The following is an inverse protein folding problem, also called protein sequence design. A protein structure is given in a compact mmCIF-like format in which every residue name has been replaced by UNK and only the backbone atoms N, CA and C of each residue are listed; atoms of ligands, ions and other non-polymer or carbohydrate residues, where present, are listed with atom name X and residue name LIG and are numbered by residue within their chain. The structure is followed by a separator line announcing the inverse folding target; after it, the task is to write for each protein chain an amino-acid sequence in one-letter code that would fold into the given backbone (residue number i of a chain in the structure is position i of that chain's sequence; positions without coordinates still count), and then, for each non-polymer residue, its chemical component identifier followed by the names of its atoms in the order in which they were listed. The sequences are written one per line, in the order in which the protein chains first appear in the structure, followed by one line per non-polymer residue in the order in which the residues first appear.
data_IF_213771933963
#
_entry.id   IF_213771933963
#
_cell.length_a   1.000
_cell.length_b   1.000
_cell.length_c   1.000
_cell.angle_alpha   90.00
_cell.angle_beta   90.00
_cell.angle_gamma   90.00
#
_symmetry.space_group_name_H-M   'P 1'
#
loop_
_entity.id
_entity.type
_entity.pdbx_description
1 polymer ?
#
# COMPACT_ATOMS: atom_id res chain seq x y z
N UNK A 1 -6.47 -15.16 -8.77
CA UNK A 1 -5.87 -16.04 -10.02
C UNK A 1 -5.43 -17.40 -10.03
N UNK A 2 -6.37 -18.11 -10.66
CA UNK A 2 -5.69 -19.78 -10.56
C UNK A 2 -4.97 -19.96 -11.69
N UNK A 3 -3.82 -20.63 -11.63
CA UNK A 3 -3.02 -20.65 -13.32
C UNK A 3 -1.98 -22.33 -12.90
N UNK A 4 -2.25 -22.37 -13.96
CA UNK A 4 -1.30 -24.05 -13.82
C UNK A 4 0.80 -23.70 -13.36
N UNK A 5 1.08 -24.39 -12.66
CA UNK A 5 2.41 -24.29 -12.55
C UNK A 5 3.56 -24.81 -13.50
N UNK A 6 4.09 -24.39 -14.04
CA UNK A 6 5.07 -24.66 -14.95
C UNK A 6 6.61 -24.22 -14.82
N UNK A 7 7.29 -23.93 -15.94
CA UNK A 7 8.85 -24.05 -15.21
C UNK A 7 9.23 -22.33 -15.21
N UNK A 8 8.82 -21.75 -15.43
CA UNK A 8 8.83 -20.46 -14.81
C UNK A 8 8.34 -19.63 -13.62
N UNK A 9 8.29 -18.33 -13.87
CA UNK A 9 7.52 -17.51 -12.36
C UNK A 9 6.47 -17.31 -12.97
N UNK A 10 5.62 -17.28 -11.93
CA UNK A 10 4.11 -17.47 -12.19
C UNK A 10 3.86 -17.16 -13.78
N UNK A 11 3.98 -17.91 -14.42
CA UNK A 11 4.01 -17.82 -16.31
C UNK A 11 3.17 -18.69 -17.05
N UNK A 12 2.64 -19.78 -16.28
CA UNK A 12 1.77 -20.94 -16.92
C UNK A 12 0.25 -20.00 -16.93
N UNK A 13 -0.66 -21.07 -17.85
CA UNK A 13 -1.72 -20.79 -18.54
C UNK A 13 -2.92 -20.40 -17.18
N UNK A 14 -3.60 -19.64 -17.39
CA UNK A 14 -4.78 -18.91 -16.21
C UNK A 14 -5.79 -20.03 -16.50
N UNK A 15 -6.23 -20.53 -15.28
CA UNK A 15 -7.51 -21.27 -15.12
C UNK A 15 -8.65 -20.63 -15.21
N UNK A 16 -8.72 -19.80 -14.12
CA UNK A 16 -9.78 -18.91 -13.81
C UNK A 16 -8.96 -17.11 -13.28
N UNK A 17 -9.85 -16.40 -12.98
CA UNK A 17 -9.14 -15.46 -13.01
C UNK A 17 -10.43 -14.22 -12.61
N UNK A 18 -10.55 -13.36 -11.44
CA UNK A 18 -11.53 -12.81 -10.55
C UNK A 18 -11.07 -11.51 -10.06
N UNK A 19 -11.55 -10.80 -10.13
CA UNK A 19 -11.36 -9.41 -9.48
C UNK A 19 -11.93 -8.84 -8.79
N UNK A 20 -11.68 -7.96 -7.74
CA UNK A 20 -12.16 -6.98 -6.93
C UNK A 20 -11.94 -5.58 -7.17
N UNK A 21 -12.97 -4.43 -6.68
CA UNK A 21 -12.67 -3.25 -6.47
C UNK A 21 -11.51 -2.90 -4.86
N UNK A 22 -10.33 -2.25 -5.46
CA UNK A 22 -9.52 -1.20 -4.24
C UNK A 22 -10.17 0.00 -4.07
N UNK A 23 -10.65 -0.22 -2.85
CA UNK A 23 -11.60 1.63 -2.31
C UNK A 23 -10.17 2.31 -1.44
N UNK A 24 -10.81 3.21 -0.80
CA UNK A 24 -9.87 4.20 -0.10
C UNK A 24 -9.73 3.60 1.54
N UNK A 25 -10.44 3.27 1.17
CA UNK A 25 -10.66 2.42 3.29
C UNK A 25 -10.04 1.19 3.68
N UNK A 26 -9.70 0.45 2.01
CA UNK A 26 -8.70 -0.98 2.46
C UNK A 26 -7.40 -0.30 2.83
N UNK A 27 -7.28 -1.21 3.49
CA UNK A 27 -5.79 -1.71 4.32
C UNK A 27 -5.34 -2.73 3.75
N UNK A 28 -3.66 -3.43 4.28
CA UNK A 28 -3.42 -5.04 4.05
C UNK A 28 -4.07 -6.20 4.18
N UNK A 29 -4.88 -5.50 5.49
CA UNK A 29 -5.66 -6.75 6.04
C UNK A 29 -6.95 -6.94 5.78
N UNK A 30 -7.40 -5.90 5.35
CA UNK A 30 -8.63 -6.33 4.10
C UNK A 30 -8.97 -6.60 2.88
N UNK A 31 -7.72 -5.82 2.05
CA UNK A 31 -7.17 -6.63 0.81
C UNK A 31 -7.22 -8.35 1.47
N UNK A 32 -6.04 -9.10 1.89
CA UNK A 32 -5.88 -10.21 2.89
C UNK A 32 -7.27 -11.19 2.77
N UNK A 33 -8.41 -10.66 3.44
CA UNK A 33 -9.46 -10.69 3.51
C UNK A 33 -10.28 -11.03 2.16
N UNK A 34 -9.91 -10.18 1.59
CA UNK A 34 -11.39 -9.57 0.09
C UNK A 34 -10.35 -11.22 -0.59
N UNK A 35 -9.31 -11.64 -1.04
CA UNK A 35 -8.26 -12.15 -1.61
C UNK A 35 -9.01 -14.07 -0.95
N UNK A 36 -8.76 -13.86 0.27
CA UNK A 36 -9.20 -15.35 0.67
C UNK A 36 -10.48 -15.86 0.36
N UNK A 37 -11.61 -14.90 0.71
CA UNK A 37 -12.59 -15.29 0.25
C UNK A 37 -12.80 -15.54 -1.47
N UNK A 38 -12.70 -14.62 -2.13
CA UNK A 38 -12.48 -15.28 -3.59
C UNK A 38 -11.50 -16.53 -4.04
N UNK A 39 -10.68 -16.91 -3.64
CA UNK A 39 -9.99 -17.74 -3.73
C UNK A 39 -10.82 -18.85 -3.20
N UNK A 40 -10.82 -18.93 -1.69
CA UNK A 40 -12.04 -20.33 -1.40
C UNK A 40 -13.45 -20.37 -2.56
N UNK A 41 -13.84 -18.86 -3.07
CA UNK A 41 -15.18 -19.49 -3.86
C UNK A 41 -14.39 -19.87 -5.26
N UNK A 42 -13.24 -19.45 -6.10
CA UNK A 42 -12.73 -19.51 -7.13
C UNK A 42 -12.49 -21.42 -6.92
N UNK A 43 -11.81 -21.73 -5.37
CA UNK A 43 -12.02 -23.08 -5.79
C UNK A 43 -12.96 -24.13 -5.46
N UNK A 44 -13.80 -23.62 -4.70
CA UNK A 44 -14.88 -24.42 -4.51
C UNK A 44 -16.03 -24.72 -6.18
N UNK A 45 -15.53 -23.77 -6.74
CA UNK A 45 -16.17 -23.89 -8.10
C UNK A 45 -15.42 -24.39 -9.31
N UNK A 46 -13.85 -24.50 -8.97
CA UNK A 46 -12.97 -25.27 -10.31
C UNK A 46 -12.74 -26.37 -10.02
N UNK A 47 -12.26 -26.68 -8.33
CA UNK A 47 -12.34 -28.07 -8.19
C UNK A 47 -12.91 -29.25 -9.18
N UNK A 48 -14.38 -29.56 -8.81
CA UNK A 48 -14.87 -30.48 -9.51
C UNK A 48 -15.04 -30.33 -10.79
N UNK A 49 -14.71 -29.21 -11.56
CA UNK A 49 -14.65 -29.41 -13.10
C UNK A 49 -13.24 -29.96 -13.45
N UNK A 50 -12.58 -29.70 -12.51
CA UNK A 50 -11.21 -30.44 -12.84
C UNK A 50 -11.40 -32.05 -12.63
N UNK A 51 -11.91 -32.61 -11.46
CA UNK A 51 -12.26 -33.82 -11.67
C UNK A 51 -13.24 -34.15 -12.52
N UNK A 52 -14.53 -34.11 -13.03
CA UNK A 52 -14.36 -34.42 -14.21
C UNK A 52 -13.60 -33.96 -15.70
N UNK A 53 -12.62 -33.53 -15.36
CA UNK A 53 -11.94 -33.32 -16.84
C UNK A 53 -12.10 -32.08 -17.69
N UNK A 54 -13.27 -30.92 -17.08
CA UNK A 54 -13.31 -30.33 -17.65
C UNK A 54 -12.80 -28.87 -17.52
N UNK A 55 -11.46 -28.61 -18.40
CA UNK A 55 -10.64 -27.75 -18.30
C UNK A 55 -10.29 -26.83 -18.92
N UNK A 56 -10.39 -26.01 -18.95
CA UNK A 56 -9.63 -24.55 -19.88
C UNK A 56 -8.64 -23.65 -19.36
N UNK A 57 -7.72 -23.72 -20.45
CA UNK A 57 -6.35 -23.11 -20.38
C UNK A 57 -6.83 -21.50 -21.00
N UNK A 58 -6.29 -20.84 -20.81
CA UNK A 58 -5.84 -19.31 -21.35
C UNK A 58 -4.41 -18.77 -20.96
N UNK A 59 -3.42 -18.70 -22.16
CA UNK A 59 -2.26 -18.51 -22.16
C UNK A 59 -2.21 -17.32 -21.66
N UNK A 60 -1.06 -16.63 -21.02
CA UNK A 60 -0.74 -15.14 -20.31
C UNK A 60 -0.09 -14.34 -21.22
N UNK A 61 -1.00 -13.29 -21.71
CA UNK A 61 -0.37 -12.23 -22.47
C UNK A 61 1.21 -11.86 -21.92
N UNK A 62 2.22 -12.56 -22.51
CA UNK A 62 3.71 -12.16 -22.03
C UNK A 62 3.46 -10.44 -22.19
N UNK A 63 3.44 -9.14 -23.24
CA UNK A 63 3.77 -8.67 -23.62
C UNK A 63 2.97 -7.45 -22.25
N UNK A 64 1.92 -8.01 -21.49
CA UNK A 64 1.56 -7.57 -20.23
C UNK A 64 1.94 -7.64 -19.10
N UNK A 65 3.19 -8.64 -19.09
CA UNK A 65 3.44 -9.12 -17.63
C UNK A 65 4.56 -8.09 -17.29
N UNK A 66 4.84 -7.66 -16.01
CA UNK A 66 5.42 -7.32 -15.47
C UNK A 66 6.24 -8.06 -14.21
N UNK A 67 6.94 -8.08 -13.52
CA UNK A 67 8.00 -8.77 -12.37
C UNK A 67 8.32 -8.01 -11.47
N UNK A 68 7.88 -7.92 -10.09
CA UNK A 68 8.08 -7.63 -8.84
C UNK A 68 9.07 -7.58 -8.16
N UNK A 69 10.20 -6.74 -8.04
CA UNK A 69 11.52 -7.45 -7.00
C UNK A 69 11.00 -7.78 -5.99
N UNK A 70 11.95 -8.71 -4.92
CA UNK A 70 11.52 -9.05 -3.35
C UNK A 70 11.72 -7.36 -3.17
N UNK A 71 10.54 -6.93 -2.03
CA UNK A 71 10.61 -5.95 -0.98
C UNK A 71 11.72 -5.94 -0.02
N UNK A 72 12.34 -4.41 0.63
CA UNK A 72 13.47 -4.43 0.90
C UNK A 72 12.98 -3.74 2.47
N UNK A 73 13.74 -3.45 3.67
CA UNK A 73 13.22 -2.40 4.54
C UNK A 73 13.07 -1.08 4.01
N UNK A 74 13.73 -0.86 2.96
CA UNK A 74 14.06 0.55 2.58
C UNK A 74 12.64 0.84 1.85
N UNK A 75 12.38 0.27 1.05
CA UNK A 75 10.71 -0.06 0.54
C UNK A 75 9.68 0.99 1.73
N UNK A 76 9.70 0.12 2.71
CA UNK A 76 8.61 1.01 3.47
C UNK A 76 9.23 2.26 4.05
N UNK A 77 10.55 2.83 3.85
CA UNK A 77 10.64 4.49 4.19
C UNK A 77 9.56 5.05 3.70
N UNK A 78 9.61 6.28 4.39
CA UNK A 78 8.16 7.59 3.56
C UNK A 78 9.63 8.41 2.97
N UNK A 79 9.40 8.57 1.87
CA UNK A 79 10.10 9.68 1.40
C UNK A 79 8.67 10.77 0.93
N UNK A 80 9.42 11.76 1.96
CA UNK A 80 7.88 13.19 2.00
C UNK A 80 8.10 13.79 1.04
N UNK A 81 9.17 13.43 -0.26
CA UNK A 81 9.10 14.40 -1.56
C UNK A 81 7.67 13.97 -2.43
N UNK A 82 7.34 12.19 -1.85
CA UNK A 82 6.45 11.25 -2.59
C UNK A 82 4.92 12.45 -2.60
N UNK A 83 4.24 12.48 -3.72
CA UNK A 83 2.56 12.77 -3.44
C UNK A 83 1.86 12.48 -2.17
N UNK A 84 1.05 12.99 -1.69
CA UNK A 84 0.08 13.01 -0.85
C UNK A 84 -0.48 11.37 -0.84
N UNK A 85 -1.06 11.42 -2.50
CA UNK A 85 -1.63 9.71 -2.70
C UNK A 85 -0.82 8.76 -2.74
N UNK A 86 0.94 8.78 -2.77
CA UNK A 86 1.95 7.87 -2.82
C UNK A 86 2.19 7.37 -1.50
N UNK A 87 2.36 8.60 -0.54
CA UNK A 87 2.33 8.42 0.98
C UNK A 87 1.47 7.70 1.74
N UNK A 88 -0.11 8.13 1.22
CA UNK A 88 -1.34 7.42 2.21
C UNK A 88 -1.37 5.61 1.26
N UNK A 89 -0.69 5.58 -0.16
CA UNK A 89 -1.32 4.10 -0.46
C UNK A 89 -0.27 3.63 0.20
N UNK A 90 1.63 4.05 0.42
CA UNK A 90 2.45 3.34 1.12
C UNK A 90 2.20 2.57 2.36
N UNK A 91 1.70 3.78 3.56
CA UNK A 91 1.10 3.59 4.50
C UNK A 91 0.10 2.89 4.86
N UNK A 92 -0.77 2.86 3.97
CA UNK A 92 -2.08 1.33 4.07
C UNK A 92 -1.81 0.19 3.32
N UNK A 93 -0.66 0.21 2.59
CA UNK A 93 -0.48 -1.12 1.81
C UNK A 93 0.66 -1.86 2.97
N UNK A 94 1.18 -1.16 3.36
CA UNK A 94 2.46 -1.74 4.87
C UNK A 94 1.52 -1.38 6.14
N UNK A 95 -0.01 -1.24 6.62
CA UNK A 95 -0.35 -1.62 7.64
C UNK A 95 -0.43 -2.97 8.54
N UNK A 96 -0.88 -3.04 9.33
CA UNK A 96 -0.83 -4.67 10.05
C UNK A 96 -1.60 -5.28 8.71
N UNK A 97 -1.86 -6.51 8.36
CA UNK A 97 -0.08 -6.98 9.31
C UNK A 97 1.27 -7.18 8.97
N UNK A 98 1.62 -5.94 8.20
CA UNK A 98 2.84 -6.02 7.66
C UNK A 98 3.52 -4.97 8.77
N UNK A 99 4.98 -4.48 8.52
CA UNK A 99 6.07 -4.30 9.58
C UNK A 99 5.20 -2.69 9.68
N UNK A 100 4.78 -2.20 8.93
CA UNK A 100 4.83 -0.88 9.58
C UNK A 100 5.60 0.05 8.04
N UNK A 101 4.74 0.95 7.59
CA UNK A 101 6.09 2.36 6.84
C UNK A 101 6.64 3.03 8.24
N UNK A 102 7.38 3.84 7.69
CA UNK A 102 7.77 4.56 8.69
C UNK A 102 8.79 5.81 8.17
N UNK A 103 9.10 6.17 9.24
CA UNK A 103 10.24 7.59 8.95
C UNK A 103 11.42 7.29 10.00
N UNK A 104 12.37 7.92 9.84
CA UNK A 104 13.54 8.21 10.41
C UNK A 104 13.72 9.56 11.08
N UNK A 105 13.27 9.43 12.83
CA UNK A 105 13.13 10.62 13.61
C UNK A 105 13.98 10.31 14.86
N UNK A 106 14.88 11.84 14.98
CA UNK A 106 16.07 12.27 15.69
C UNK A 106 16.79 10.94 16.24
N UNK A 107 17.11 9.75 14.71
CA UNK A 107 17.77 8.84 14.52
C UNK A 107 17.22 7.79 15.06
N UNK A 108 15.97 7.89 15.58
CA UNK A 108 15.09 6.82 15.88
C UNK A 108 14.15 5.93 15.08
N UNK A 109 14.22 4.93 14.17
CA UNK A 109 12.96 4.77 13.03
C UNK A 109 11.28 4.76 13.98
N UNK A 110 10.89 5.11 13.76
CA UNK A 110 9.75 5.39 13.59
C UNK A 110 8.12 4.93 12.93
N UNK A 111 7.23 3.47 13.44
CA UNK A 111 6.17 3.74 12.31
C UNK A 111 5.09 4.75 12.39
N UNK A 112 4.57 4.41 11.21
CA UNK A 112 3.33 4.92 10.99
C UNK A 112 2.37 4.34 10.24
N UNK A 113 1.39 4.02 10.69
CA UNK A 113 0.00 3.06 10.56
C UNK A 113 -0.85 3.01 9.78
N UNK A 114 -1.65 4.93 10.04
CA UNK A 114 -2.22 5.17 9.48
C UNK A 114 -2.18 6.66 8.97
N UNK A 115 -2.19 7.45 8.05
CA UNK A 115 -2.58 8.41 7.70
C UNK A 115 -3.71 8.82 6.93
N UNK A 116 -4.20 9.84 6.91
CA UNK A 116 -5.18 10.96 6.10
C UNK A 116 -4.27 11.97 4.99
N UNK A 117 -4.88 11.85 3.87
CA UNK A 117 -4.36 12.80 2.79
C UNK A 117 -5.30 13.82 3.19
N UNK A 118 -5.25 15.20 3.10
CA UNK A 118 -5.03 16.47 3.27
C UNK A 118 -5.72 16.93 1.62
N UNK A 119 -6.71 16.70 0.87
CA UNK A 119 -7.04 17.86 -0.55
C UNK A 119 -6.95 18.89 -0.55
N UNK A 120 -5.81 19.74 -0.31
CA UNK A 120 -5.61 21.37 -0.01
C UNK A 120 -6.09 21.75 -1.65
N UNK A 121 -6.93 22.73 -1.72
CA UNK A 121 -7.59 23.05 -2.64
C UNK A 121 -6.13 24.50 -3.00
N UNK A 122 -5.39 24.95 -1.85
CA UNK A 122 -4.71 25.87 -1.81
C UNK A 122 -3.32 25.15 -1.90
N UNK A 123 -2.71 24.58 -2.38
CA UNK A 123 -1.51 23.32 -2.64
C UNK A 123 -0.52 24.89 -2.90
N UNK A 124 -0.41 25.39 -3.57
CA UNK A 124 0.35 27.23 -4.07
C UNK A 124 0.38 27.83 -2.39
N UNK A 125 -0.10 27.56 -1.47
CA UNK A 125 -0.08 28.14 -0.54
C UNK A 125 1.16 27.50 0.69
N UNK A 126 1.61 26.91 -0.08
CA UNK A 126 2.73 25.76 0.63
C UNK A 126 4.06 25.29 -0.13
N UNK A 127 3.80 25.75 -1.10
CA UNK A 127 4.83 25.38 -2.59
C UNK A 127 6.36 25.67 -2.21
N UNK A 128 6.69 27.09 -1.07
CA UNK A 128 7.95 27.58 -0.81
C UNK A 128 8.64 26.54 0.57
N UNK A 129 7.66 25.39 0.70
CA UNK A 129 8.18 24.70 1.89
C UNK A 129 8.56 23.63 1.61
N UNK A 130 9.74 22.96 2.13
CA UNK A 130 9.78 21.85 2.36
C UNK A 130 9.57 20.87 2.44
N UNK A 131 9.04 19.17 1.85
CA UNK A 131 8.35 18.32 2.33
C UNK A 131 9.58 17.61 3.46
N UNK A 132 8.56 17.25 4.32
CA UNK A 132 9.24 16.28 5.73
C UNK A 132 8.53 17.31 6.51
N UNK A 133 8.67 18.54 6.65
CA UNK A 133 8.09 19.60 7.74
C UNK A 133 6.80 19.47 8.40
N UNK A 134 6.61 19.62 9.73
CA UNK A 134 5.63 19.41 10.60
C UNK A 134 5.45 20.78 10.64
N UNK A 135 3.95 20.79 9.78
CA UNK A 135 3.03 22.24 9.55
C UNK A 135 2.52 22.58 10.92
N UNK A 136 1.83 21.62 11.17
CA UNK A 136 1.00 22.22 12.41
C UNK A 136 0.53 20.30 13.43
N UNK A 137 0.47 20.86 14.90
CA UNK A 137 0.03 19.48 15.52
C UNK A 137 -1.23 19.73 15.94
N UNK A 138 -2.34 18.88 16.03
CA UNK A 138 -3.00 18.81 16.25
C UNK A 138 -3.89 17.52 17.36
N UNK A 139 -3.72 17.79 19.19
CA UNK A 139 -3.97 16.66 19.83
C UNK A 139 -2.55 15.94 19.54
N UNK A 140 -2.84 14.65 19.16
CA UNK A 140 -1.65 13.99 18.72
C UNK A 140 -1.69 13.53 17.51
N UNK A 141 -2.22 14.40 16.50
CA UNK A 141 -2.06 14.43 14.66
C UNK A 141 -1.07 15.04 14.50
N UNK A 142 -0.09 14.54 13.43
CA UNK A 142 1.01 15.49 12.93
C UNK A 142 0.53 15.89 11.49
N UNK A 143 0.31 17.19 11.24
CA UNK A 143 0.40 17.85 9.63
C UNK A 143 1.29 17.88 9.01
N UNK A 144 2.05 16.82 7.90
CA UNK A 144 3.24 16.97 7.56
C UNK A 144 3.18 17.67 6.08
N UNK A 145 4.15 18.44 5.29
CA UNK A 145 3.82 18.67 4.05
C UNK A 145 4.72 17.24 3.17
N UNK A 146 4.24 17.38 2.11
CA UNK A 146 4.68 16.32 1.63
C UNK A 146 4.87 17.10 -0.13
N UNK A 147 5.36 15.96 -1.12
CA UNK A 147 5.86 16.60 -2.43
C UNK A 147 4.65 17.68 -3.37
N UNK A 148 3.18 17.31 -3.33
CA UNK A 148 2.54 17.88 -4.19
C UNK A 148 0.98 18.32 -2.42
N UNK A 149 1.10 17.97 -1.53
CA UNK A 149 0.20 18.96 -0.49
C UNK A 149 0.62 18.26 0.92
N UNK A 150 -0.55 17.77 1.98
CA UNK A 150 -0.46 17.71 3.55
C UNK A 150 -0.86 16.54 3.36
N UNK A 151 -0.15 15.75 4.68
CA UNK A 151 -0.27 14.11 5.09
C UNK A 151 -1.11 14.50 6.28
N UNK A 152 -1.94 13.99 7.01
CA UNK A 152 -2.26 14.14 8.85
C UNK A 152 -2.11 12.25 9.25
N UNK A 153 -0.73 12.45 9.93
CA UNK A 153 -0.36 11.09 10.55
C UNK A 153 -1.25 11.13 12.22
N UNK A 154 -2.51 9.94 11.68
CA UNK A 154 -3.03 9.58 12.90
C UNK A 154 -2.68 8.75 13.82
N UNK A 155 -2.32 7.62 13.09
CA UNK A 155 -1.79 6.32 14.20
C UNK A 155 0.17 6.05 13.95
N UNK A 156 0.70 6.45 14.84
CA UNK A 156 2.09 6.34 15.14
C UNK A 156 2.63 5.98 16.20
N UNK A 157 3.92 5.70 16.03
CA UNK A 157 4.77 4.90 17.17
C UNK A 157 5.63 6.44 18.17
N UNK A 158 5.77 7.56 17.86
CA UNK A 158 6.75 8.50 18.39
C UNK A 158 6.55 8.36 19.71
N UNK A 159 7.86 8.37 20.36
CA UNK A 159 8.03 8.37 22.12
C UNK A 159 7.45 9.71 22.06
N UNK A 160 7.86 10.67 21.35
CA UNK A 160 7.69 12.18 21.48
C UNK A 160 7.33 12.69 20.39
N UNK A 161 5.95 13.66 20.62
CA UNK A 161 5.49 13.69 19.43
C UNK A 161 6.75 14.96 18.55
N UNK A 162 7.04 15.16 17.46
CA UNK A 162 7.96 15.83 16.63
C UNK A 162 6.92 17.60 17.30
N UNK A 163 7.87 18.76 16.80
CA UNK A 163 7.55 19.98 17.26
C UNK A 163 7.44 20.77 15.65
N UNK A 164 6.68 21.83 15.51
CA UNK A 164 5.74 22.54 14.49
C UNK A 164 7.30 23.11 14.36
N UNK A 165 7.77 22.85 12.93
CA UNK A 165 8.81 23.42 12.03
C UNK A 165 9.49 22.78 12.29
N UNK A 166 10.03 20.97 12.76
CA UNK A 166 10.75 20.40 12.33
C UNK A 166 10.98 19.56 11.64
N UNK A 167 11.73 18.23 11.09
CA UNK A 167 11.45 17.74 10.00
C UNK A 167 11.61 15.99 9.95
N UNK A 168 10.89 15.09 9.43
CA UNK A 168 10.45 13.75 9.23
C UNK A 168 11.38 13.48 8.37
#
# INVERSE_FOLDING_TARGET
TLFWIDRGVDSGDIWDQRGFDINESDVAASIYEKIEMLSLEMLKENIPNLEKGNIHRHKQYSEKANYWRKRTHKDGEIDWRMSCKRIFDLVRALSAPYIGAHCIYKKKETKIWEVEFILDEDVDEYSNIEPGKVMSIESNHLIIKTGDGLVKIINHEFERLPCVGEYL
#
